data_IF_771483206533
#
_entry.id   IF_771483206533
#
_cell.length_a   1.000
_cell.length_b   1.000
_cell.length_c   1.000
_cell.angle_alpha   90.00
_cell.angle_beta   90.00
_cell.angle_gamma   90.00
#
_symmetry.space_group_name_H-M   'P 1'
#
loop_
_entity.id
_entity.type
_entity.pdbx_description
1 polymer ?
#
# COMPACT_ATOMS: atom_id res chain seq x y z
N UNK A 1 -6.42 11.03 -4.62
CA UNK A 1 -5.02 9.87 -4.18
C UNK A 1 -5.82 9.55 -2.88
N UNK A 2 -5.20 10.09 -1.48
CA UNK A 2 -5.54 9.46 -0.43
C UNK A 2 -6.63 8.46 0.15
N UNK A 3 -7.69 8.39 -0.33
CA UNK A 3 -8.71 7.24 -0.12
C UNK A 3 -8.26 6.25 -0.93
N UNK A 4 -7.94 6.63 -2.06
CA UNK A 4 -7.86 5.27 -2.44
C UNK A 4 -6.58 4.61 -2.42
N UNK A 5 -5.30 5.02 -1.80
CA UNK A 5 -4.17 4.51 -1.42
C UNK A 5 -4.63 4.04 0.12
N UNK A 6 -5.72 4.62 1.19
CA UNK A 6 -5.99 3.94 2.41
C UNK A 6 -6.65 2.45 1.60
N UNK A 7 -7.58 2.54 1.15
CA UNK A 7 -8.33 1.24 0.43
C UNK A 7 -7.53 0.39 -0.14
N UNK A 8 -6.35 0.47 -0.84
CA UNK A 8 -4.97 -0.31 -1.40
C UNK A 8 -4.37 -0.77 -0.16
N UNK A 9 -4.03 0.08 0.75
CA UNK A 9 -3.21 -0.45 2.11
C UNK A 9 -4.11 -1.74 2.48
N UNK A 10 -5.34 -1.23 3.04
CA UNK A 10 -6.43 -2.32 3.85
C UNK A 10 -6.58 -3.31 3.23
N UNK A 11 -6.73 -3.69 1.78
CA UNK A 11 -6.62 -5.04 1.12
C UNK A 11 -5.01 -6.03 1.34
N UNK A 12 -4.11 -4.45 1.00
CA UNK A 12 -2.63 -5.66 1.23
C UNK A 12 -2.74 -5.93 2.28
N UNK A 13 -2.67 -5.15 3.42
CA UNK A 13 -1.95 -5.64 4.62
C UNK A 13 -3.31 -6.79 4.86
N UNK A 14 -5.33 -6.74 4.71
CA UNK A 14 -5.95 -7.82 4.91
C UNK A 14 -5.51 -8.78 4.08
N UNK A 15 -5.30 -8.64 2.91
CA UNK A 15 -4.72 -9.98 2.77
C UNK A 15 -3.44 -10.99 2.98
N UNK A 16 -2.37 -9.68 3.53
CA UNK A 16 -1.32 -10.52 4.17
C UNK A 16 -1.24 -11.43 5.24
N UNK A 17 -2.06 -10.13 6.23
CA UNK A 17 -2.53 -10.98 7.43
C UNK A 17 -3.38 -12.43 7.64
N UNK A 18 -4.37 -12.08 6.34
CA UNK A 18 -5.18 -13.70 6.22
C UNK A 18 -4.19 -14.89 5.83
N UNK A 19 -2.94 -14.75 4.96
CA UNK A 19 -2.22 -15.51 4.32
C UNK A 19 -1.66 -15.83 5.53
N UNK A 20 -1.00 -14.95 6.25
CA UNK A 20 0.15 -15.39 7.60
C UNK A 20 -0.36 -15.99 8.85
N UNK A 21 -2.01 -15.92 8.85
CA UNK A 21 -2.78 -16.66 10.02
C UNK A 21 -3.01 -18.12 9.48
N UNK A 22 -3.09 -18.07 8.23
CA UNK A 22 -3.17 -19.71 7.83
C UNK A 22 -1.39 -20.69 7.25
N UNK A 23 -0.87 -19.48 7.40
CA UNK A 23 0.20 -20.06 6.94
C UNK A 23 1.95 -19.33 7.45
N UNK A 24 1.71 -18.91 9.05
CA UNK A 24 2.90 -18.22 9.48
C UNK A 24 4.36 -18.44 8.94
N UNK A 25 4.72 -19.32 8.30
CA UNK A 25 5.98 -19.83 8.23
C UNK A 25 6.60 -19.55 6.86
N UNK A 26 5.42 -18.98 5.56
CA UNK A 26 5.43 -18.49 4.98
C UNK A 26 4.89 -17.60 4.71
N UNK A 27 4.78 -16.28 5.60
CA UNK A 27 4.59 -14.65 5.48
C UNK A 27 5.88 -14.23 5.82
N UNK A 28 6.66 -15.01 6.36
CA UNK A 28 7.92 -13.76 6.57
C UNK A 28 8.54 -14.02 5.08
N UNK A 29 8.20 -14.65 4.04
CA UNK A 29 8.83 -14.95 2.92
C UNK A 29 7.94 -14.21 1.99
N UNK A 30 7.07 -13.52 2.17
CA UNK A 30 5.87 -12.83 1.91
C UNK A 30 5.84 -11.47 2.33
N UNK A 31 6.77 -11.45 3.24
CA UNK A 31 6.83 -9.96 3.34
C UNK A 31 7.59 -8.60 2.59
N UNK A 32 8.01 -9.06 2.67
CA UNK A 32 9.34 -8.55 1.39
C UNK A 32 8.22 -8.13 -0.06
N UNK A 33 7.20 -8.48 -0.38
CA UNK A 33 6.25 -8.79 -1.09
C UNK A 33 5.37 -7.71 -0.45
N UNK A 34 4.74 -7.91 0.60
CA UNK A 34 4.39 -6.94 1.48
C UNK A 34 5.12 -5.39 1.48
N UNK A 35 6.09 -4.99 1.78
CA UNK A 35 6.18 -3.66 1.64
C UNK A 35 6.59 -3.17 0.15
N UNK A 36 6.98 -4.08 -0.51
CA UNK A 36 6.76 -3.34 -2.25
C UNK A 36 5.55 -2.68 -2.37
N UNK A 37 4.33 -3.63 -2.39
CA UNK A 37 2.99 -3.08 -2.64
C UNK A 37 2.95 -2.30 -1.97
N UNK A 38 3.11 -2.53 -0.36
CA UNK A 38 3.08 -0.75 0.53
C UNK A 38 3.38 0.05 -0.51
N UNK A 39 4.84 0.50 -0.82
CA UNK A 39 5.72 1.27 -1.16
C UNK A 39 4.94 1.86 -2.32
N UNK A 40 4.83 1.07 -3.21
CA UNK A 40 3.80 1.32 -4.60
C UNK A 40 2.63 2.20 -4.20
N UNK A 41 1.99 1.67 -3.13
CA UNK A 41 0.24 2.33 -2.93
C UNK A 41 0.58 3.29 -2.68
N UNK A 42 1.27 3.81 -1.79
CA UNK A 42 1.96 5.08 -1.10
C UNK A 42 2.43 6.15 -1.87
N UNK A 43 3.50 5.71 -2.82
CA UNK A 43 4.62 6.43 -4.12
C UNK A 43 2.76 7.09 -5.21
N UNK A 44 1.84 6.07 -4.94
CA UNK A 44 0.67 6.86 -5.71
C UNK A 44 0.13 8.15 -5.03
N UNK A 45 -0.10 7.63 -3.80
CA UNK A 45 -0.48 8.48 -2.56
C UNK A 45 0.13 10.02 -2.39
N UNK A 46 1.40 9.95 -2.98
CA UNK A 46 1.96 11.52 -2.74
C UNK A 46 2.08 11.87 -3.61
N UNK A 47 2.64 11.57 -5.29
CA UNK A 47 1.99 11.61 -6.79
C UNK A 47 1.10 12.06 -6.81
N UNK A 48 -0.14 11.76 -6.33
CA UNK A 48 -1.66 12.37 -6.17
C UNK A 48 -2.00 13.81 -5.47
N UNK A 49 -0.88 13.72 -4.37
CA UNK A 49 -0.59 14.66 -3.48
C UNK A 49 0.02 16.29 -3.76
N UNK A 50 1.15 15.80 -4.94
CA UNK A 50 1.75 16.33 -6.48
C UNK A 50 1.02 17.04 -7.01
N UNK A 51 0.41 16.22 -7.67
CA UNK A 51 -0.68 16.73 -8.67
C UNK A 51 -1.78 17.93 -8.09
N UNK A 52 -2.06 17.65 -6.76
CA UNK A 52 -2.97 18.33 -6.45
C UNK A 52 -2.02 19.55 -5.83
N UNK A 53 -1.31 19.95 -5.34
CA UNK A 53 0.09 21.03 -5.61
C UNK A 53 0.32 21.77 -6.35
N UNK A 54 0.67 20.77 -7.02
CA UNK A 54 0.78 21.71 -8.76
C UNK A 54 -0.48 22.58 -9.21
N UNK A 55 -1.79 21.32 -8.90
CA UNK A 55 -2.57 22.19 -9.26
C UNK A 55 -3.27 23.86 -9.04
N UNK A 56 -2.80 23.59 -7.56
CA UNK A 56 -3.60 25.08 -6.70
C UNK A 56 -2.43 26.08 -6.75
N UNK A 57 -1.44 25.81 -6.97
CA UNK A 57 0.32 26.83 -7.20
C UNK A 57 0.48 27.02 -8.27
N UNK A 58 0.60 26.36 -9.26
CA UNK A 58 0.93 26.10 -10.37
C UNK A 58 0.14 27.58 -11.65
#
# INVERSE_FOLDING_TARGET
GMGGAGIGLGNIFGSYLAGALRNPSAADGQFGRLIFGFAVTEALGIFSLLIALLALFG
#
